data_IF_369615567376
#
_entry.id   IF_369615567376
#
_cell.length_a   1.000
_cell.length_b   1.000
_cell.length_c   1.000
_cell.angle_alpha   90.00
_cell.angle_beta   90.00
_cell.angle_gamma   90.00
#
_symmetry.space_group_name_H-M   'P 1'
#
loop_
_entity.id
_entity.type
_entity.pdbx_description
1 polymer ?
#
# COMPACT_ATOMS: atom_id res chain seq x y z
N UNK A 1 28.14 67.21 -19.43
CA UNK A 1 27.14 67.19 -19.60
C UNK A 1 26.94 65.45 -19.09
N UNK A 2 26.85 65.46 -17.70
CA UNK A 2 26.48 63.93 -17.14
C UNK A 2 25.51 64.16 -16.14
N UNK A 3 24.73 63.16 -15.88
CA UNK A 3 23.76 62.85 -15.16
C UNK A 3 22.13 63.41 -15.97
N UNK A 4 21.43 62.60 -16.05
CA UNK A 4 20.23 61.98 -16.08
C UNK A 4 19.59 60.97 -17.00
N UNK A 5 19.88 59.71 -15.87
CA UNK A 5 19.42 58.17 -17.01
C UNK A 5 19.62 57.03 -15.47
N UNK A 6 19.03 57.22 -14.58
CA UNK A 6 19.12 56.00 -13.50
C UNK A 6 17.90 55.92 -13.15
N UNK A 7 16.63 57.12 -13.05
CA UNK A 7 15.35 57.26 -12.00
C UNK A 7 14.54 56.21 -12.93
N UNK A 8 14.20 55.64 -13.83
CA UNK A 8 13.35 54.99 -14.92
C UNK A 8 13.53 53.31 -14.66
N UNK A 9 14.20 52.89 -14.22
CA UNK A 9 14.14 51.42 -13.93
C UNK A 9 13.60 51.26 -12.54
N UNK A 10 14.36 51.68 -11.62
CA UNK A 10 13.90 51.73 -9.93
C UNK A 10 12.13 51.98 -10.02
N UNK A 11 11.55 53.00 -10.87
CA UNK A 11 10.27 53.49 -10.89
C UNK A 11 9.21 51.81 -11.43
N UNK A 12 9.64 51.29 -12.43
CA UNK A 12 9.03 50.24 -12.53
C UNK A 12 8.95 48.76 -11.90
N UNK A 13 9.85 49.04 -11.07
CA UNK A 13 10.16 47.34 -9.96
C UNK A 13 9.61 47.81 -9.15
N UNK A 14 9.14 49.03 -8.40
CA UNK A 14 8.53 49.46 -7.33
C UNK A 14 7.10 49.02 -7.23
N UNK A 15 6.83 49.67 -9.18
CA UNK A 15 5.51 49.51 -9.23
C UNK A 15 4.94 48.11 -9.71
N UNK A 16 5.50 47.40 -9.97
CA UNK A 16 5.54 45.66 -9.93
C UNK A 16 5.33 45.20 -8.46
N UNK A 17 6.26 45.37 -7.92
CA UNK A 17 5.92 44.89 -6.42
C UNK A 17 4.53 45.14 -5.79
N UNK A 18 4.06 46.27 -5.80
CA UNK A 18 2.90 46.92 -5.35
C UNK A 18 1.81 46.11 -5.93
N UNK A 19 1.70 45.40 -7.13
CA UNK A 19 0.73 45.76 -8.02
C UNK A 19 0.23 44.10 -7.32
N UNK A 20 1.40 43.18 -6.67
CA UNK A 20 1.60 41.66 -6.65
C UNK A 20 0.65 41.66 -4.96
N UNK A 21 0.88 42.79 -4.24
CA UNK A 21 0.61 42.50 -2.77
C UNK A 21 -0.93 42.90 -3.37
N UNK A 22 -1.05 43.88 -3.96
CA UNK A 22 -2.48 44.15 -4.29
C UNK A 22 -3.85 42.51 -4.57
N UNK A 23 -2.97 41.81 -5.13
CA UNK A 23 -3.24 40.00 -5.91
C UNK A 23 -3.79 39.42 -4.47
N UNK A 24 -2.84 39.45 -3.77
CA UNK A 24 -3.21 38.97 -2.07
C UNK A 24 -4.39 39.49 -1.81
N UNK A 25 -4.30 41.01 -1.80
CA UNK A 25 -5.90 41.34 -1.02
C UNK A 25 -6.83 40.93 -2.02
N UNK A 26 -6.67 41.15 -3.39
CA UNK A 26 -7.89 40.87 -3.94
C UNK A 26 -8.38 39.04 -4.02
N UNK A 27 -7.29 38.46 -3.79
CA UNK A 27 -7.91 37.13 -3.66
C UNK A 27 -8.13 36.99 -2.25
N UNK A 28 -8.00 37.81 -1.37
CA UNK A 28 -8.80 37.88 0.02
C UNK A 28 -10.10 38.38 -0.45
N UNK A 29 -10.63 39.31 -0.91
CA UNK A 29 -11.91 40.21 -1.12
C UNK A 29 -12.67 39.32 -2.01
N UNK A 30 -12.49 38.82 -3.13
CA UNK A 30 -12.82 37.85 -3.83
C UNK A 30 -13.32 36.28 -3.14
N UNK A 31 -12.88 36.01 -2.41
CA UNK A 31 -12.92 34.63 -1.28
C UNK A 31 -14.36 35.13 -0.07
N UNK A 32 -14.09 36.29 0.19
CA UNK A 32 -14.84 36.78 1.08
C UNK A 32 -16.53 36.83 0.01
N UNK A 33 -16.10 37.16 -1.07
CA UNK A 33 -17.32 37.45 -1.52
C UNK A 33 -17.75 36.37 -2.71
N UNK A 34 -17.06 35.29 -1.87
CA UNK A 34 -17.39 33.86 -2.94
C UNK A 34 -17.30 33.99 -4.74
N UNK A 35 -16.64 34.50 -4.85
CA UNK A 35 -16.04 34.73 -6.31
C UNK A 35 -14.77 33.84 -6.50
N UNK A 36 -15.23 32.49 -6.58
CA UNK A 36 -13.62 31.82 -6.42
C UNK A 36 -13.66 31.73 -7.73
N UNK A 37 -13.69 31.71 -8.99
CA UNK A 37 -13.01 32.14 -9.80
C UNK A 37 -11.73 32.79 -9.79
N UNK A 38 -12.19 33.86 -9.43
CA UNK A 38 -11.33 35.36 -9.76
C UNK A 38 -10.32 34.92 -8.11
N UNK A 39 -10.55 34.85 -7.39
CA UNK A 39 -9.96 34.64 -6.32
C UNK A 39 -8.87 33.40 -6.14
N UNK A 40 -9.28 32.36 -7.01
CA UNK A 40 -7.86 31.67 -7.14
C UNK A 40 -7.13 32.05 -8.85
N UNK A 41 -7.51 32.61 -9.50
CA UNK A 41 -6.91 33.48 -10.74
C UNK A 41 -5.68 34.58 -9.89
N UNK A 42 -6.43 35.51 -8.94
CA UNK A 42 -5.76 36.53 -8.40
C UNK A 42 -4.58 35.53 -7.32
N UNK A 43 -4.81 34.58 -6.57
CA UNK A 43 -3.84 33.55 -5.78
C UNK A 43 -3.00 33.26 -6.41
N UNK A 44 -3.04 32.50 -7.32
CA UNK A 44 -2.15 32.03 -8.57
C UNK A 44 -1.44 32.84 -9.05
N UNK A 45 -1.47 33.96 -9.47
CA UNK A 45 -0.76 35.16 -9.65
C UNK A 45 0.35 35.09 -8.33
N UNK A 46 0.20 35.50 -7.77
CA UNK A 46 0.44 35.88 -6.54
C UNK A 46 1.89 35.06 -5.73
N UNK A 47 1.18 33.89 -6.00
CA UNK A 47 2.17 32.94 -5.03
C UNK A 47 3.57 31.79 -6.02
N UNK A 48 3.41 32.67 -7.30
CA UNK A 48 4.99 32.26 -7.78
C UNK A 48 5.58 33.81 -8.41
N UNK A 49 4.83 34.87 -7.88
CA UNK A 49 5.79 35.99 -8.37
C UNK A 49 6.56 36.51 -7.14
N UNK A 50 8.10 36.38 -7.60
CA UNK A 50 9.46 36.88 -6.93
C UNK A 50 9.29 37.53 -5.33
N UNK A 51 8.69 38.61 -5.36
CA UNK A 51 8.39 39.60 -4.32
C UNK A 51 7.41 38.80 -3.05
N UNK A 52 6.53 37.74 -3.88
CA UNK A 52 5.34 37.41 -2.95
C UNK A 52 5.14 35.79 -2.87
N UNK A 53 6.27 34.71 -3.15
CA UNK A 53 6.16 33.70 -3.28
C UNK A 53 6.57 33.22 -2.07
N UNK A 54 6.63 33.76 -0.95
CA UNK A 54 7.63 33.97 0.28
C UNK A 54 6.49 34.47 1.50
N UNK A 55 5.25 35.35 0.60
CA UNK A 55 4.54 35.87 1.31
C UNK A 55 3.42 34.67 2.16
N UNK A 56 3.27 34.25 3.56
CA UNK A 56 2.49 33.41 4.04
C UNK A 56 1.04 33.52 3.67
N UNK A 57 0.56 34.92 3.46
CA UNK A 57 -1.20 35.16 3.67
C UNK A 57 -1.38 34.76 2.06
N UNK A 58 -0.28 35.05 0.92
CA UNK A 58 -0.65 34.27 -0.05
C UNK A 58 -0.85 33.17 -0.42
N UNK A 59 0.04 32.29 0.16
CA UNK A 59 -0.56 31.39 0.51
C UNK A 59 -1.13 30.80 1.48
N UNK A 60 -1.80 31.30 2.25
CA UNK A 60 -3.21 30.90 3.41
C UNK A 60 -4.46 30.85 2.39
N UNK A 61 -4.46 32.31 1.64
CA UNK A 61 -5.27 32.11 0.58
C UNK A 61 -5.15 31.38 -0.14
N UNK A 62 -4.25 30.92 -1.19
CA UNK A 62 -4.43 29.75 -1.82
C UNK A 62 -5.01 28.65 -1.19
N UNK A 63 -4.64 28.34 -0.35
CA UNK A 63 -4.95 27.14 0.51
C UNK A 63 -6.78 27.15 0.46
N UNK A 64 -6.75 27.97 1.64
CA UNK A 64 -8.27 28.48 1.89
C UNK A 64 -9.26 28.39 0.63
N UNK A 65 -9.01 29.44 -0.80
CA UNK A 65 -9.70 29.09 -2.04
C UNK A 65 -9.76 27.65 -2.57
N UNK A 66 -8.90 26.74 -2.77
CA UNK A 66 -8.37 25.63 -2.80
C UNK A 66 -9.81 24.52 -2.34
N UNK A 67 -9.54 24.71 -0.90
CA UNK A 67 -10.95 23.83 -0.18
C UNK A 67 -12.23 24.36 -0.37
N UNK A 68 -12.59 25.94 -0.30
CA UNK A 68 -13.86 26.03 -0.89
C UNK A 68 -14.08 25.70 -2.56
N UNK A 69 -13.04 26.28 -3.34
CA UNK A 69 -13.68 25.56 -4.97
C UNK A 69 -13.77 23.84 -4.75
N UNK A 70 -13.02 22.75 -3.96
CA UNK A 70 -13.44 21.82 -3.50
C UNK A 70 -14.38 21.33 -2.71
N UNK A 71 -15.16 22.13 -2.29
CA UNK A 71 -15.97 22.25 -1.52
C UNK A 71 -17.59 22.45 -2.49
N UNK A 72 -17.43 23.57 -2.99
CA UNK A 72 -18.10 23.77 -4.49
C UNK A 72 -18.24 22.67 -5.59
N UNK A 73 -17.07 22.35 -5.56
CA UNK A 73 -17.18 20.59 -6.65
C UNK A 73 -18.07 19.55 -6.24
N UNK A 74 -17.66 19.10 -4.79
CA UNK A 74 -18.26 18.39 -3.82
C UNK A 74 -19.97 18.59 -4.25
N UNK A 75 -19.98 19.81 -3.77
CA UNK A 75 -21.51 20.15 -3.91
C UNK A 75 -22.38 19.84 -5.29
N UNK A 76 -21.53 19.80 -6.11
CA UNK A 76 -22.25 20.12 -7.34
C UNK A 76 -22.27 18.68 -7.68
N UNK A 77 -21.64 17.70 -7.89
CA UNK A 77 -21.39 16.15 -7.88
C UNK A 77 -22.36 15.54 -7.24
N UNK A 78 -22.36 16.13 -6.02
CA UNK A 78 -23.56 15.46 -5.00
C UNK A 78 -25.18 14.90 -5.71
N UNK A 79 -25.22 16.23 -6.62
CA UNK A 79 -26.70 16.60 -6.55
C UNK A 79 -26.95 15.33 -8.31
N UNK A 80 -28.22 15.21 -8.80
CA UNK A 80 -28.42 14.32 -9.76
C UNK A 80 -29.61 14.72 -10.62
N UNK A 81 -29.64 14.60 -11.92
CA UNK A 81 -30.77 15.58 -12.83
C UNK A 81 -32.38 14.55 -12.42
N UNK A 82 -33.18 15.06 -12.16
CA UNK A 82 -34.45 14.84 -11.77
C UNK A 82 -34.40 14.87 -10.16
N UNK A 83 -33.64 15.36 -9.00
CA UNK A 83 -34.03 15.63 -7.95
C UNK A 83 -34.99 16.55 -8.26
N UNK A 84 -35.69 16.72 -6.42
CA UNK A 84 -36.73 17.80 -6.75
C UNK A 84 -36.14 18.89 -5.85
N UNK A 85 -36.15 20.23 -5.83
CA UNK A 85 -35.07 21.23 -4.75
C UNK A 85 -35.23 21.00 -3.34
N UNK A 86 -36.36 20.55 -2.74
CA UNK A 86 -35.91 19.73 -1.83
C UNK A 86 -35.09 18.49 -1.09
N UNK A 87 -34.88 17.26 -2.04
CA UNK A 87 -33.70 16.78 -2.16
C UNK A 87 -32.52 17.19 -2.46
N UNK A 88 -32.24 17.96 -3.26
CA UNK A 88 -31.13 18.42 -3.72
C UNK A 88 -30.79 19.47 -2.05
N UNK A 89 -31.68 20.13 -1.62
CA UNK A 89 -31.32 20.72 -0.43
C UNK A 89 -31.03 19.93 0.38
N UNK A 90 -32.08 18.95 0.97
CA UNK A 90 -31.22 17.82 1.90
C UNK A 90 -30.13 17.38 1.62
N UNK A 91 -29.59 16.29 0.60
CA UNK A 91 -28.44 16.35 -0.35
C UNK A 91 -27.27 17.20 0.39
N UNK A 92 -27.51 18.54 0.25
CA UNK A 92 -26.63 19.44 0.60
C UNK A 92 -26.28 19.91 1.98
N UNK A 93 -27.84 19.44 2.54
CA UNK A 93 -27.54 19.21 3.91
C UNK A 93 -26.70 18.13 5.08
N UNK A 94 -26.52 16.96 4.35
CA UNK A 94 -25.57 16.36 4.98
C UNK A 94 -24.50 16.59 4.81
N UNK A 95 -23.70 17.85 4.36
CA UNK A 95 -22.45 18.25 3.89
C UNK A 95 -22.29 19.32 4.84
N UNK A 96 -22.48 19.05 6.77
CA UNK A 96 -22.37 19.56 7.43
C UNK A 96 -22.47 21.20 7.75
N UNK A 97 -21.94 21.87 8.40
CA UNK A 97 -21.76 23.44 8.81
C UNK A 97 -20.83 24.32 7.67
N UNK A 98 -19.94 23.65 7.43
CA UNK A 98 -19.30 24.30 6.21
C UNK A 98 -20.21 24.56 5.22
N UNK A 99 -21.33 24.38 4.53
CA UNK A 99 -22.07 24.63 3.42
C UNK A 99 -23.65 25.26 4.10
N UNK A 100 -23.52 25.44 5.46
CA UNK A 100 -24.91 26.53 5.78
C UNK A 100 -24.72 27.63 5.30
N UNK A 101 -25.24 28.64 4.82
CA UNK A 101 -26.94 28.21 5.17
C UNK A 101 -26.92 27.29 3.27
N UNK A 102 -28.02 26.73 3.56
CA UNK A 102 -28.28 25.83 2.80
C UNK A 102 -29.71 26.83 2.14
N UNK A 103 -29.80 27.83 1.46
CA UNK A 103 -30.76 28.59 0.88
C UNK A 103 -29.77 29.44 -0.26
N UNK A 104 -31.00 28.91 -1.47
CA UNK A 104 -30.88 29.79 -2.69
C UNK A 104 -30.10 31.30 -2.29
N UNK A 105 -29.16 32.07 -2.19
CA UNK A 105 -28.80 33.41 -2.51
C UNK A 105 -29.54 34.34 -4.04
N UNK A 106 -29.90 33.53 -4.53
CA UNK A 106 -31.02 33.79 -5.39
C UNK A 106 -32.23 33.53 -6.34
N UNK A 107 -33.32 33.42 -6.84
CA UNK A 107 -34.69 32.88 -7.64
C UNK A 107 -35.05 33.43 -8.49
N UNK A 108 -34.40 33.03 -9.90
CA UNK A 108 -34.61 33.98 -11.25
C UNK A 108 -35.78 33.00 -12.06
N UNK A 109 -36.64 33.13 -12.85
CA UNK A 109 -36.91 32.49 -13.82
C UNK A 109 -36.02 32.49 -14.90
N UNK A 110 -36.57 31.18 -15.08
CA UNK A 110 -35.65 30.15 -16.17
C UNK A 110 -36.42 29.99 -17.61
N UNK A 111 -36.37 30.57 -18.97
CA UNK A 111 -37.00 29.96 -19.91
C UNK A 111 -35.78 28.93 -20.85
N UNK A 112 -36.42 27.48 -21.24
CA UNK A 112 -35.58 26.60 -21.96
C UNK A 112 -35.38 27.10 -23.49
N UNK A 113 -34.72 26.74 -24.52
CA UNK A 113 -34.42 26.48 -25.99
C UNK A 113 -35.92 26.40 -26.44
N UNK A 114 -36.50 25.00 -25.61
CA UNK A 114 -37.86 24.33 -26.17
C UNK A 114 -39.01 25.88 -26.05
N UNK A 115 -38.44 26.61 -24.92
CA UNK A 115 -39.51 27.67 -24.74
C UNK A 115 -40.52 27.13 -23.56
N UNK A 116 -39.80 26.20 -23.06
CA UNK A 116 -40.76 25.83 -21.51
C UNK A 116 -40.32 26.95 -20.63
N UNK A 117 -41.08 27.05 -19.21
CA UNK A 117 -40.65 27.62 -17.89
C UNK A 117 -39.64 27.00 -17.55
N UNK A 118 -38.89 27.46 -16.05
CA UNK A 118 -38.77 27.10 -15.22
C UNK A 118 -37.89 27.97 -14.30
N UNK A 119 -37.44 27.74 -13.29
CA UNK A 119 -36.34 28.12 -12.30
C UNK A 119 -34.81 28.05 -11.87
N UNK A 120 -34.12 28.82 -12.08
CA UNK A 120 -33.09 29.13 -11.58
C UNK A 120 -33.03 29.84 -10.36
N UNK A 121 -32.18 29.00 -9.81
CA UNK A 121 -31.80 28.79 -8.38
C UNK A 121 -30.59 29.36 -7.74
N UNK A 122 -30.09 29.91 -7.49
CA UNK A 122 -28.58 30.47 -7.28
C UNK A 122 -27.92 30.36 -5.95
N UNK A 123 -27.03 29.47 -5.91
CA UNK A 123 -26.66 28.69 -4.27
C UNK A 123 -25.09 29.75 -4.02
N UNK A 124 -24.88 29.08 -2.91
CA UNK A 124 -23.38 29.56 -2.17
C UNK A 124 -22.34 29.30 -3.34
N UNK A 125 -21.46 30.53 -3.47
CA UNK A 125 -20.33 29.78 -4.34
C UNK A 125 -20.74 30.07 -5.84
N UNK A 126 -22.29 30.66 -5.98
CA UNK A 126 -22.61 31.22 -7.58
C UNK A 126 -23.05 29.67 -8.44
N UNK A 127 -23.03 28.57 -7.48
CA UNK A 127 -23.64 27.36 -8.19
C UNK A 127 -25.33 27.61 -8.97
N UNK A 128 -25.72 27.58 -9.63
CA UNK A 128 -27.33 27.82 -10.31
C UNK A 128 -27.63 26.33 -10.75
N UNK A 129 -28.73 25.78 -10.31
CA UNK A 129 -29.29 24.45 -10.35
C UNK A 129 -30.87 25.08 -10.61
N UNK A 130 -31.15 24.65 -12.04
CA UNK A 130 -32.04 24.99 -12.83
C UNK A 130 -33.25 23.75 -12.85
N UNK A 131 -34.22 24.18 -12.13
CA UNK A 131 -35.05 23.07 -12.25
C UNK A 131 -36.37 23.52 -13.42
N UNK A 132 -37.21 22.43 -13.63
CA UNK A 132 -38.47 22.31 -14.44
C UNK A 132 -39.28 23.05 -13.74
N UNK A 133 -40.67 23.33 -14.35
CA UNK A 133 -41.97 23.86 -13.78
C UNK A 133 -42.46 22.87 -12.81
N UNK A 134 -42.06 21.36 -12.79
CA UNK A 134 -42.34 20.32 -12.19
C UNK A 134 -41.36 20.17 -11.36
N UNK A 135 -40.62 20.95 -10.55
CA UNK A 135 -39.39 20.57 -9.66
C UNK A 135 -38.73 19.74 -9.88
N UNK A 136 -38.00 19.17 -11.11
CA UNK A 136 -37.08 18.38 -11.34
C UNK A 136 -35.16 19.28 -12.13
N UNK A 137 -34.65 18.68 -11.10
CA UNK A 137 -33.03 19.35 -11.67
C UNK A 137 -32.83 19.12 -12.97
N UNK A 138 -32.59 19.68 -14.17
CA UNK A 138 -32.57 19.75 -15.24
C UNK A 138 -31.22 19.96 -15.17
N UNK A 139 -30.49 20.81 -14.97
CA UNK A 139 -29.20 21.58 -15.19
C UNK A 139 -28.48 21.83 -13.69
N UNK A 140 -27.23 21.58 -13.93
CA UNK A 140 -26.17 22.46 -13.00
C UNK A 140 -25.08 23.21 -13.81
N UNK A 141 -25.35 24.68 -13.11
CA UNK A 141 -24.09 25.06 -13.54
C UNK A 141 -22.86 26.24 -12.83
N UNK A 142 -21.99 25.65 -13.13
CA UNK A 142 -20.73 25.67 -12.08
C UNK A 142 -20.37 27.28 -12.66
N UNK A 143 -19.78 27.96 -12.06
CA UNK A 143 -19.20 29.44 -12.14
C UNK A 143 -18.20 29.29 -12.48
N UNK A 144 -17.24 28.16 -12.62
CA UNK A 144 -15.98 27.81 -13.49
C UNK A 144 -16.00 27.62 -15.27
N UNK A 145 -17.26 26.86 -15.34
CA UNK A 145 -17.72 26.20 -16.70
C UNK A 145 -16.42 24.91 -16.86
N UNK A 146 -16.35 24.73 -16.08
CA UNK A 146 -15.50 23.48 -15.96
C UNK A 146 -14.03 23.58 -15.82
N UNK A 147 -13.59 25.20 -16.44
CA UNK A 147 -12.19 25.57 -16.16
C UNK A 147 -11.13 24.87 -15.28
N UNK A 148 -11.50 24.89 -14.15
CA UNK A 148 -10.92 24.04 -12.98
C UNK A 148 -11.35 22.18 -12.65
N UNK A 149 -12.06 21.93 -13.20
CA UNK A 149 -12.45 20.74 -13.24
C UNK A 149 -11.11 19.75 -12.81
N UNK A 150 -10.41 19.81 -13.35
CA UNK A 150 -8.97 18.93 -13.85
C UNK A 150 -8.16 18.97 -12.81
N UNK A 151 -8.32 20.14 -12.10
CA UNK A 151 -7.46 20.70 -10.91
C UNK A 151 -7.55 19.77 -9.64
N UNK A 152 -6.60 19.00 -9.05
CA UNK A 152 -6.75 18.38 -7.51
C UNK A 152 -5.90 19.53 -6.36
N UNK A 153 -7.41 20.05 -6.17
CA UNK A 153 -7.50 21.39 -5.11
C UNK A 153 -7.10 20.61 -4.05
N UNK A 154 -7.30 19.60 -3.21
CA UNK A 154 -6.85 18.97 -2.01
C UNK A 154 -5.18 18.61 -2.07
N UNK A 155 -5.05 18.37 -2.83
CA UNK A 155 -3.04 18.28 -2.99
C UNK A 155 -2.47 19.85 -2.95
N UNK A 156 -3.33 20.68 -4.03
CA UNK A 156 -2.80 22.21 -3.87
C UNK A 156 -3.10 22.49 -2.52
N UNK A 157 -3.86 22.67 -1.97
CA UNK A 157 -4.53 23.27 -0.72
C UNK A 157 -3.43 22.75 0.59
N UNK A 158 -3.35 21.60 0.33
CA UNK A 158 -1.65 21.27 1.19
C UNK A 158 -0.89 21.95 1.26
N UNK A 159 0.30 21.82 0.17
CA UNK A 159 1.38 22.38 -0.24
C UNK A 159 1.25 23.68 0.03
N UNK A 160 -0.45 24.64 -0.29
CA UNK A 160 -0.47 25.61 -0.18
C UNK A 160 -0.37 26.28 1.37
N UNK A 161 -0.84 25.36 2.13
CA UNK A 161 -0.94 25.64 3.37
C UNK A 161 0.50 25.10 4.01
N UNK A 162 1.23 24.51 3.43
CA UNK A 162 2.30 24.07 4.54
C UNK A 162 3.25 25.11 3.94
N UNK A 163 3.53 26.09 2.53
CA UNK A 163 4.24 26.86 2.44
C UNK A 163 3.80 27.81 3.65
N UNK A 164 2.67 28.23 3.31
CA UNK A 164 1.33 29.33 4.52
C UNK A 164 2.54 29.16 6.33
N UNK A 165 2.42 27.96 6.63
CA UNK A 165 3.14 27.52 7.64
C UNK A 165 4.46 27.79 8.06
N UNK A 166 5.26 27.68 6.80
CA UNK A 166 6.73 27.31 6.72
C UNK A 166 7.25 29.12 6.55
N UNK A 167 6.00 30.02 6.07
CA UNK A 167 6.50 31.41 5.74
C UNK A 167 6.10 32.03 6.98
N UNK A 168 4.99 31.35 7.49
CA UNK A 168 4.75 32.35 8.76
C UNK A 168 5.43 32.65 9.77
N UNK A 169 5.88 33.84 10.58
CA UNK A 169 7.22 33.49 11.50
C UNK A 169 6.26 34.06 13.15
N UNK A 170 4.89 35.12 12.75
CA UNK A 170 4.95 36.22 13.37
C UNK A 170 3.30 36.46 13.90
N UNK A 171 2.02 35.48 12.95
CA UNK A 171 0.91 35.73 12.91
C UNK A 171 -0.16 34.57 13.48
N UNK A 172 0.37 34.14 14.48
CA UNK A 172 -1.07 33.68 15.49
C UNK A 172 -2.26 32.92 14.52
N UNK A 173 -3.08 34.45 14.33
CA UNK A 173 -4.42 33.79 13.98
C UNK A 173 -3.93 33.18 12.34
N UNK A 174 -3.40 33.60 11.37
CA UNK A 174 -3.41 33.13 9.85
C UNK A 174 -2.37 31.64 10.48
N UNK A 175 -1.63 31.80 11.40
CA UNK A 175 -1.21 29.95 11.71
C UNK A 175 -2.00 28.84 12.16
N UNK A 176 -2.78 29.31 13.37
CA UNK A 176 -4.11 28.83 13.15
C UNK A 176 -5.29 28.41 12.37
N UNK A 177 -5.76 29.24 11.69
CA UNK A 177 -6.16 29.17 10.49
C UNK A 177 -6.18 27.95 9.75
N UNK A 178 -4.43 28.32 9.33
CA UNK A 178 -3.83 27.28 8.74
C UNK A 178 -3.87 26.06 9.15
N UNK A 179 -3.31 25.47 10.46
CA UNK A 179 -4.02 23.99 11.54
C UNK A 179 -5.01 23.61 10.80
N UNK A 180 -6.19 24.55 11.11
CA UNK A 180 -7.13 24.17 11.21
C UNK A 180 -7.92 23.54 9.71
N UNK A 181 -7.39 24.57 8.35
CA UNK A 181 -7.80 24.00 7.30
C UNK A 181 -6.78 22.56 6.95
N UNK A 182 -5.98 22.73 7.99
CA UNK A 182 -4.88 20.98 7.60
C UNK A 182 -5.96 19.71 8.39
N UNK A 183 -6.69 20.21 9.35
CA UNK A 183 -7.39 19.05 10.24
C UNK A 183 -8.79 19.01 9.09
N UNK A 184 -8.99 19.88 8.12
CA UNK A 184 -9.67 19.67 6.89
C UNK A 184 -9.38 18.89 5.72
N UNK A 185 -8.21 19.17 5.40
CA UNK A 185 -7.88 18.15 4.78
C UNK A 185 -7.35 17.04 4.89
N UNK A 186 -7.01 16.99 6.19
CA UNK A 186 -6.67 15.44 6.72
C UNK A 186 -8.15 14.88 6.77
N UNK A 187 -9.22 14.72 6.83
CA UNK A 187 -10.51 14.88 7.37
C UNK A 187 -10.81 14.19 5.76
N UNK A 188 -10.47 14.68 4.94
CA UNK A 188 -10.93 14.66 3.12
C UNK A 188 -9.92 13.31 2.74
N UNK A 189 -9.23 13.40 3.16
CA UNK A 189 -7.60 12.64 2.70
C UNK A 189 -8.34 11.15 3.37
N UNK A 190 -8.44 11.22 4.81
CA UNK A 190 -8.60 9.71 5.49
C UNK A 190 -9.86 9.14 5.35
N UNK A 191 -10.95 9.82 4.95
CA UNK A 191 -12.29 9.95 4.01
C UNK A 191 -11.84 8.81 3.20
N UNK A 192 -11.21 9.29 2.02
CA UNK A 192 -10.74 8.81 0.89
C UNK A 192 -10.05 7.90 1.16
N UNK A 193 -9.33 7.66 2.05
CA UNK A 193 -8.05 6.40 1.91
C UNK A 193 -9.26 5.11 2.77
N UNK A 194 -10.16 5.18 3.37
CA UNK A 194 -11.12 4.44 4.00
C UNK A 194 -12.16 4.53 2.46
N UNK A 195 -12.92 5.02 1.80
CA UNK A 195 -13.30 4.73 0.75
C UNK A 195 -12.75 3.26 -0.11
N UNK A 196 -11.77 3.81 -0.46
CA UNK A 196 -10.44 2.99 -1.07
C UNK A 196 -10.06 1.63 -0.80
N UNK A 197 -10.61 1.92 0.74
CA UNK A 197 -10.19 0.43 1.73
C UNK A 197 -11.16 -0.29 1.62
N UNK A 198 -12.87 0.23 1.42
CA UNK A 198 -13.84 -0.27 1.30
C UNK A 198 -14.37 -1.08 0.27
N UNK A 199 -13.48 -0.59 -1.15
CA UNK A 199 -13.84 -0.98 -2.02
C UNK A 199 -12.35 -1.81 -2.70
N UNK A 200 -11.68 -2.44 -1.59
CA UNK A 200 -10.55 -3.05 -1.55
C UNK A 200 -9.75 -2.65 -2.98
N UNK A 201 -9.31 -1.21 -2.98
CA UNK A 201 -8.52 -1.06 -3.31
C UNK A 201 -7.35 -0.76 -2.51
N UNK A 202 -6.49 -1.74 -2.18
CA UNK A 202 -5.44 -1.74 -0.90
C UNK A 202 -4.29 -0.73 -0.99
N UNK A 203 -3.66 -1.03 -2.24
CA UNK A 203 -2.63 -0.09 -2.32
C UNK A 203 -2.60 1.70 -2.51
N UNK A 204 -3.82 1.79 -3.09
CA UNK A 204 -4.08 3.48 -3.37
C UNK A 204 -4.87 3.93 -1.67
N UNK A 205 -5.43 2.73 -0.92
CA UNK A 205 -6.30 3.17 0.39
C UNK A 205 -4.30 3.12 1.37
N UNK A 206 -3.69 2.55 1.18
CA UNK A 206 -2.10 2.45 2.02
C UNK A 206 -1.71 4.29 1.90
N UNK A 207 -1.62 4.71 0.33
CA UNK A 207 -1.24 5.53 -0.41
C UNK A 207 -1.75 6.55 0.47
N UNK A 208 -3.29 7.18 0.50
CA UNK A 208 -4.04 7.53 1.16
C UNK A 208 -3.93 7.70 2.56
N UNK A 209 -3.94 6.82 3.37
CA UNK A 209 -3.79 6.76 4.56
C UNK A 209 -2.43 7.26 4.66
N UNK A 210 -1.20 7.08 4.11
CA UNK A 210 0.02 7.31 4.36
C UNK A 210 -0.05 8.74 4.23
N UNK A 211 -0.43 9.76 3.32
CA UNK A 211 -1.14 10.97 3.11
C UNK A 211 -1.37 11.78 4.08
N UNK A 212 -2.48 10.67 4.83
CA UNK A 212 -3.20 11.60 5.99
C UNK A 212 -2.32 11.78 7.66
N UNK A 213 -1.44 10.23 7.24
CA UNK A 213 -0.57 10.43 8.32
C UNK A 213 0.32 11.44 8.13
N UNK A 214 1.28 12.05 7.71
CA UNK A 214 2.24 12.67 7.13
C UNK A 214 1.26 14.02 7.27
N UNK A 215 0.27 14.44 7.19
CA UNK A 215 -0.45 15.96 7.41
C UNK A 215 -0.81 15.37 8.70
N UNK A 216 -1.54 14.48 9.25
CA UNK A 216 -0.98 14.89 11.43
C UNK A 216 0.05 15.24 11.83
N UNK A 217 1.02 14.53 11.27
CA UNK A 217 2.47 14.38 11.74
C UNK A 217 3.23 16.29 11.26
N UNK A 218 2.52 16.98 10.41
CA UNK A 218 2.74 17.99 9.97
C UNK A 218 2.09 18.32 11.02
N UNK A 219 1.20 18.85 11.90
CA UNK A 219 0.05 19.71 12.49
C UNK A 219 0.80 19.35 14.07
N UNK A 220 2.29 18.45 13.89
CA UNK A 220 2.65 17.97 15.50
C UNK A 220 2.10 17.39 16.04
N UNK A 221 0.87 16.27 15.24
CA UNK A 221 -0.32 15.13 16.18
C UNK A 221 0.62 13.82 15.41
N UNK A 222 1.27 13.13 16.07
CA UNK A 222 1.32 11.70 16.06
C UNK A 222 0.45 10.54 16.53
N UNK A 223 0.27 9.79 15.54
CA UNK A 223 -1.00 8.91 16.12
C UNK A 223 -0.11 7.53 15.12
N UNK A 224 -0.28 6.48 16.24
CA UNK A 224 0.40 5.15 16.15
C UNK A 224 -0.74 4.06 15.15
N UNK A 225 -2.17 4.83 15.75
CA UNK A 225 -3.20 4.10 14.92
C UNK A 225 -3.42 4.77 13.42
N UNK A 226 -3.06 6.13 12.95
CA UNK A 226 -2.89 6.45 11.68
C UNK A 226 -2.27 5.57 11.14
N UNK A 227 -0.98 5.22 11.79
CA UNK A 227 0.46 4.67 10.99
C UNK A 227 -0.05 3.33 11.06
N UNK A 228 -0.89 2.30 12.53
CA UNK A 228 -1.25 1.10 11.75
C UNK A 228 -2.05 0.99 10.74
N UNK A 229 -2.81 1.67 10.18
CA UNK A 229 -3.75 1.77 9.19
C UNK A 229 -2.97 1.72 7.71
N UNK A 230 -2.55 2.41 7.85
CA UNK A 230 -0.42 2.39 6.53
C UNK A 230 -0.57 1.20 6.42
N UNK A 231 0.36 0.50 7.37
CA UNK A 231 1.18 -0.54 7.74
C UNK A 231 0.10 -1.77 7.28
N UNK A 232 -1.38 -1.79 7.89
CA UNK A 232 -2.47 -2.98 7.52
C UNK A 232 -3.05 -2.83 6.14
N UNK A 233 -3.44 -1.52 5.85
CA UNK A 233 -3.48 -1.46 4.15
C UNK A 233 -2.28 -1.89 3.02
N UNK A 234 -1.26 -1.54 3.39
CA UNK A 234 -0.22 -2.45 2.61
C UNK A 234 0.28 -4.41 2.42
N UNK A 235 0.28 -4.82 3.90
CA UNK A 235 -0.08 -5.70 4.21
C UNK A 235 -1.30 -6.55 3.33
N UNK A 236 -2.24 -5.72 3.22
CA UNK A 236 -3.31 -6.14 2.34
C UNK A 236 -3.10 -6.08 0.93
N UNK A 237 -2.29 -5.29 0.08
CA UNK A 237 -2.13 -4.87 -0.85
C UNK A 237 -1.16 -5.50 -1.56
N UNK A 238 0.00 -6.30 -0.62
CA UNK A 238 0.58 -7.64 -1.05
C UNK A 238 0.31 -8.64 -1.02
N UNK A 239 -0.96 -9.11 -0.22
CA UNK A 239 -1.74 -10.40 0.00
C UNK A 239 -2.14 -10.22 -1.65
N UNK A 240 -3.46 -9.32 -1.75
CA UNK A 240 -3.82 -9.07 -2.66
C UNK A 240 -3.43 -9.17 -4.59
N UNK A 241 -2.30 -8.38 -4.16
CA UNK A 241 -0.73 -9.01 -5.51
C UNK A 241 -0.15 -10.23 -5.54
N UNK A 242 -0.04 -11.09 -3.86
CA UNK A 242 0.43 -12.08 -4.05
C UNK A 242 -0.87 -13.17 -4.41
N UNK A 243 -1.89 -12.96 -4.41
CA UNK A 243 -3.29 -14.16 -4.61
C UNK A 243 -3.90 -13.74 -6.10
N UNK A 244 -3.04 -12.57 -6.57
CA UNK A 244 -3.44 -12.65 -7.75
C UNK A 244 -2.41 -12.81 -8.67
N UNK A 245 -1.06 -13.50 -8.02
CA UNK A 245 0.28 -14.28 -8.49
C UNK A 245 1.08 -12.88 -9.60
N UNK A 246 0.82 -12.30 -8.92
CA UNK A 246 1.70 -10.78 -9.42
C UNK A 246 2.95 -10.64 -8.67
N UNK A 247 3.48 -11.35 -7.96
CA UNK A 247 4.84 -11.54 -7.38
C UNK A 247 5.98 -10.62 -7.70
N UNK A 248 6.16 -9.84 -8.90
CA UNK A 248 6.73 -8.82 -8.96
C UNK A 248 6.45 -7.61 -7.94
N UNK A 249 5.07 -7.15 -8.69
CA UNK A 249 3.90 -6.23 -8.19
C UNK A 249 3.94 -6.12 -6.57
N UNK A 250 3.71 -7.64 -5.98
CA UNK A 250 4.02 -7.59 -4.33
C UNK A 250 5.46 -7.68 -3.95
N UNK A 251 6.42 -7.73 -4.48
CA UNK A 251 8.09 -7.42 -4.19
C UNK A 251 8.16 -5.63 -4.18
N UNK A 252 7.66 -4.56 -5.07
CA UNK A 252 7.52 -3.76 -5.29
C UNK A 252 6.61 -3.05 -3.80
N UNK A 253 5.14 -3.44 -4.04
CA UNK A 253 4.69 -2.70 -2.86
C UNK A 253 5.25 -3.37 -1.00
N UNK A 254 6.07 -4.47 -1.47
CA UNK A 254 6.91 -4.84 0.12
C UNK A 254 7.73 -3.58 0.30
N UNK A 255 8.48 -3.83 -0.75
CA UNK A 255 9.70 -2.73 -0.39
C UNK A 255 9.37 -1.42 -0.21
N UNK A 256 8.11 -1.00 -0.56
CA UNK A 256 7.60 0.37 -0.16
C UNK A 256 7.63 0.61 1.49
N UNK A 257 6.44 -0.80 1.72
CA UNK A 257 6.30 -0.81 3.49
C UNK A 257 7.36 -1.37 4.49
N UNK A 258 8.59 -2.01 3.68
CA UNK A 258 9.81 -2.37 4.65
C UNK A 258 10.45 -0.75 4.49
N UNK A 259 10.66 -0.07 3.77
CA UNK A 259 11.08 1.52 4.10
C UNK A 259 10.76 2.14 5.63
N UNK A 260 9.28 1.69 4.89
CA UNK A 260 8.42 2.61 6.43
C UNK A 260 8.08 1.50 8.16
N UNK A 261 8.28 0.23 7.86
CA UNK A 261 8.32 -0.78 8.97
C UNK A 261 9.48 -1.61 8.77
N UNK A 262 10.26 -1.19 8.85
CA UNK A 262 12.12 -2.32 8.47
C UNK A 262 11.73 -3.63 9.29
N UNK A 263 10.99 -3.52 10.83
CA UNK A 263 11.07 -4.39 12.08
C UNK A 263 9.60 -5.17 12.09
N UNK A 264 8.91 -4.97 10.93
CA UNK A 264 7.36 -5.67 11.17
C UNK A 264 7.49 -6.94 10.71
N UNK A 265 7.47 -8.03 10.96
CA UNK A 265 7.91 -9.33 11.09
C UNK A 265 6.46 -10.24 9.82
N UNK A 266 5.54 -9.56 9.82
CA UNK A 266 4.50 -10.27 8.76
C UNK A 266 5.18 -9.63 7.19
N UNK A 267 5.85 -8.67 7.02
CA UNK A 267 5.98 -8.24 5.51
C UNK A 267 7.44 -8.85 5.20
N UNK A 268 8.04 -9.32 6.33
CA UNK A 268 9.44 -10.12 6.49
C UNK A 268 8.82 -11.51 5.73
N UNK A 269 7.68 -12.57 6.53
CA UNK A 269 6.96 -13.80 6.48
C UNK A 269 6.49 -13.41 4.85
N UNK A 270 5.82 -12.52 4.42
CA UNK A 270 4.86 -11.99 3.29
C UNK A 270 6.41 -12.29 2.17
N UNK A 271 7.48 -11.22 2.47
CA UNK A 271 8.86 -11.49 1.61
C UNK A 271 9.22 -13.02 1.50
N UNK A 272 9.48 -13.79 2.29
CA UNK A 272 9.72 -15.24 1.99
C UNK A 272 8.86 -15.98 1.40
N UNK A 273 7.26 -15.78 1.80
CA UNK A 273 6.44 -16.38 1.10
C UNK A 273 6.57 -16.30 -0.49
N UNK A 274 6.87 -14.81 -1.16
CA UNK A 274 6.93 -14.65 -2.16
C UNK A 274 7.87 -14.87 -3.01
N UNK A 275 9.39 -15.17 -2.19
CA UNK A 275 10.44 -15.72 -2.99
C UNK A 275 10.58 -16.91 -2.89
N UNK A 276 9.75 -18.05 -2.28
CA UNK A 276 9.37 -19.23 -2.40
C UNK A 276 8.37 -19.55 -3.56
N UNK A 277 7.60 -18.79 -3.91
CA UNK A 277 6.38 -18.44 -4.86
C UNK A 277 7.49 -18.26 -6.16
N UNK A 278 8.16 -17.43 -6.43
CA UNK A 278 9.33 -17.37 -7.43
C UNK A 278 10.34 -18.22 -7.57
N UNK A 279 10.33 -19.43 -6.32
CA UNK A 279 11.23 -20.75 -6.29
C UNK A 279 12.62 -19.71 -6.46
N UNK A 280 12.88 -18.77 -5.96
CA UNK A 280 14.44 -17.96 -5.77
C UNK A 280 14.62 -18.78 -4.46
N UNK A 281 15.12 -19.47 -4.54
CA UNK A 281 15.55 -20.43 -3.37
C UNK A 281 17.18 -19.50 -2.21
N UNK A 282 17.59 -18.54 -3.13
CA UNK A 282 18.65 -17.88 -3.01
C UNK A 282 18.10 -16.83 -1.91
N UNK A 283 17.59 -16.70 -2.14
CA UNK A 283 16.66 -14.84 -1.22
C UNK A 283 16.24 -15.55 -0.41
N UNK A 284 15.16 -16.78 -0.75
CA UNK A 284 14.31 -17.62 0.21
C UNK A 284 15.06 -17.52 1.53
N UNK A 285 16.28 -18.26 1.58
CA UNK A 285 17.25 -18.79 2.65
C UNK A 285 17.47 -17.46 3.23
N UNK A 286 18.22 -16.74 2.53
CA UNK A 286 18.99 -15.21 3.30
C UNK A 286 17.29 -15.05 4.12
N UNK A 287 16.20 -14.47 3.64
CA UNK A 287 14.84 -14.42 4.17
C UNK A 287 14.51 -14.81 5.59
N UNK A 288 14.73 -16.16 5.04
CA UNK A 288 14.89 -17.24 6.54
C UNK A 288 15.51 -17.39 7.67
N UNK A 289 16.99 -17.05 6.86
CA UNK A 289 18.01 -17.03 7.82
C UNK A 289 17.44 -16.00 9.02
N UNK A 290 17.26 -14.66 7.95
CA UNK A 290 16.80 -13.46 8.83
C UNK A 290 15.62 -14.08 10.27
N UNK A 291 14.57 -14.38 9.46
CA UNK A 291 13.05 -14.91 10.59
C UNK A 291 13.51 -15.83 11.47
N UNK A 292 15.07 -16.79 11.61
CA UNK A 292 15.04 -17.69 12.19
C UNK A 292 15.95 -16.89 13.87
N UNK A 293 16.21 -15.55 13.06
CA UNK A 293 17.08 -15.00 14.41
C UNK A 293 15.74 -14.39 15.31
N UNK A 294 14.32 -13.93 14.39
CA UNK A 294 13.19 -13.43 15.19
C UNK A 294 12.50 -14.42 16.14
N UNK A 295 12.54 -15.65 15.27
CA UNK A 295 11.47 -16.57 16.17
C UNK A 295 12.32 -17.85 15.52
N UNK A 296 13.08 -18.19 16.40
CA UNK A 296 13.36 -19.91 16.38
C UNK A 296 12.80 -21.48 17.40
N UNK A 297 11.69 -20.86 17.30
CA UNK A 297 10.21 -21.68 17.49
C UNK A 297 9.28 -21.92 16.75
N UNK A 298 9.58 -21.67 15.40
CA UNK A 298 8.52 -21.67 14.65
C UNK A 298 9.03 -22.82 13.22
N UNK A 299 8.52 -24.23 13.87
CA UNK A 299 9.24 -25.56 13.08
C UNK A 299 9.07 -25.08 11.82
N UNK A 300 7.77 -24.17 10.97
CA UNK A 300 7.55 -24.19 9.70
C UNK A 300 8.51 -23.18 8.74
N UNK A 301 9.22 -22.17 9.77
CA UNK A 301 10.86 -21.21 9.17
C UNK A 301 11.41 -22.60 8.73
N UNK A 302 11.48 -23.31 9.60
CA UNK A 302 13.05 -23.95 9.80
C UNK A 302 12.94 -24.85 8.54
N UNK A 303 11.62 -25.66 8.07
CA UNK A 303 10.89 -26.68 7.11
C UNK A 303 11.30 -25.94 5.88
N UNK A 304 10.66 -24.43 5.79
CA UNK A 304 11.04 -23.73 4.38
C UNK A 304 12.23 -23.56 4.05
N UNK A 305 13.00 -23.27 5.06
CA UNK A 305 14.53 -22.69 4.94
C UNK A 305 15.04 -24.47 4.70
N UNK A 306 14.99 -25.83 5.22
CA UNK A 306 15.56 -26.68 4.80
C UNK A 306 15.41 -27.09 3.32
N UNK A 307 14.11 -27.02 3.00
CA UNK A 307 13.59 -27.00 1.39
C UNK A 307 14.71 -26.48 0.95
N UNK A 308 14.48 -25.16 0.85
CA UNK A 308 14.92 -24.35 0.32
C UNK A 308 16.55 -24.66 -0.05
N UNK A 309 17.47 -24.86 0.99
CA UNK A 309 18.63 -25.60 1.21
C UNK A 309 18.96 -26.62 0.20
N UNK A 310 17.87 -27.70 0.73
CA UNK A 310 18.10 -28.66 -0.24
C UNK A 310 18.21 -28.83 -1.63
N UNK A 311 16.90 -27.69 -2.30
CA UNK A 311 16.91 -26.84 -3.51
C UNK A 311 18.50 -26.26 -4.21
N UNK A 312 19.02 -25.76 -3.08
CA UNK A 312 20.47 -25.06 -3.55
C UNK A 312 21.51 -26.00 -3.28
N UNK A 313 21.20 -27.68 -3.16
CA UNK A 313 22.04 -28.53 -2.73
C UNK A 313 23.11 -28.47 -1.70
N UNK A 314 23.18 -27.35 -0.91
CA UNK A 314 23.19 -27.03 0.44
C UNK A 314 22.81 -27.87 1.41
N UNK A 315 23.32 -29.56 1.63
CA UNK A 315 22.78 -30.68 2.01
C UNK A 315 23.32 -30.95 3.53
N UNK A 316 24.22 -29.61 4.05
CA UNK A 316 24.38 -29.54 5.38
C UNK A 316 23.13 -28.80 6.25
N UNK A 317 23.18 -27.61 6.02
CA UNK A 317 21.90 -26.39 5.98
C UNK A 317 21.05 -27.01 5.95
N UNK A 318 20.47 -27.91 5.01
CA UNK A 318 18.91 -28.69 4.98
C UNK A 318 18.84 -29.63 6.28
N UNK A 319 20.19 -30.61 6.27
CA UNK A 319 20.14 -31.36 7.19
C UNK A 319 19.67 -30.59 8.61
N UNK A 320 20.91 -29.65 9.04
CA UNK A 320 20.36 -28.93 10.27
C UNK A 320 18.95 -28.36 10.47
N UNK A 321 18.54 -27.91 9.45
CA UNK A 321 16.93 -26.82 9.28
C UNK A 321 16.12 -28.02 9.87
N UNK A 322 16.35 -29.22 8.84
CA UNK A 322 15.37 -30.29 9.42
C UNK A 322 15.36 -30.93 10.41
N UNK A 323 16.63 -31.15 10.72
CA UNK A 323 16.30 -31.41 12.51
C UNK A 323 16.17 -30.56 13.40
N UNK A 324 16.09 -29.54 13.42
CA UNK A 324 15.30 -28.14 14.05
C UNK A 324 14.43 -28.41 13.98
N UNK A 325 13.35 -28.36 12.75
CA UNK A 325 11.80 -28.30 12.63
C UNK A 325 11.29 -29.60 13.24
N UNK A 326 12.10 -30.68 12.94
CA UNK A 326 11.48 -31.83 13.81
C UNK A 326 11.79 -32.10 15.34
N UNK A 327 12.84 -31.19 15.68
CA UNK A 327 13.11 -31.01 17.48
C UNK A 327 11.87 -30.23 17.71
N UNK A 328 11.55 -29.41 17.40
CA UNK A 328 10.11 -28.16 17.58
C UNK A 328 8.54 -29.24 17.24
N UNK A 329 8.84 -29.80 16.44
CA UNK A 329 7.56 -30.49 16.02
C UNK A 329 7.94 -32.17 15.41
N UNK A 330 8.05 -32.85 16.31
CA UNK A 330 8.32 -34.37 16.09
C UNK A 330 7.33 -35.31 14.67
N UNK A 331 5.81 -34.73 15.23
CA UNK A 331 5.04 -35.26 14.29
C UNK A 331 5.07 -34.02 13.12
N UNK A 332 6.30 -33.74 12.74
CA UNK A 332 5.87 -32.95 10.99
C UNK A 332 6.34 -33.93 9.89
N UNK A 333 5.19 -34.35 9.57
CA UNK A 333 5.67 -35.26 8.35
C UNK A 333 6.37 -34.22 6.74
N UNK A 334 6.22 -33.57 6.57
CA UNK A 334 7.35 -33.35 5.91
C UNK A 334 9.13 -33.18 5.78
N UNK A 335 9.43 -32.38 7.14
CA UNK A 335 10.87 -32.44 7.50
C UNK A 335 11.41 -33.97 7.56
N UNK A 336 10.78 -35.10 8.20
CA UNK A 336 10.49 -36.46 8.86
C UNK A 336 11.06 -36.80 7.41
N UNK A 337 10.22 -37.07 6.36
CA UNK A 337 9.98 -37.47 5.13
C UNK A 337 11.42 -36.66 4.27
N UNK A 338 11.64 -35.48 3.84
CA UNK A 338 12.56 -34.74 3.36
C UNK A 338 14.19 -35.35 4.11
N UNK A 339 14.10 -35.42 5.30
CA UNK A 339 15.51 -35.50 5.96
C UNK A 339 15.74 -37.16 5.76
N UNK A 340 14.90 -38.18 5.46
CA UNK A 340 14.65 -39.36 5.55
C UNK A 340 15.59 -39.37 3.72
N UNK A 341 14.68 -38.52 3.18
CA UNK A 341 15.46 -38.74 2.01
C UNK A 341 16.60 -37.98 0.89
N UNK A 342 16.97 -37.22 1.88
CA UNK A 342 18.40 -37.05 1.97
C UNK A 342 19.45 -38.03 2.48
N UNK A 343 19.45 -38.68 3.29
CA UNK A 343 20.33 -39.50 3.01
C UNK A 343 20.02 -41.26 2.74
N UNK A 344 18.84 -41.45 1.96
CA UNK A 344 18.76 -42.50 0.76
C UNK A 344 19.11 -41.43 -0.13
N UNK A 345 19.08 -40.50 -0.92
CA UNK A 345 19.81 -39.96 -1.93
C UNK A 345 21.29 -39.99 -1.51
N UNK A 346 21.74 -39.66 -0.65
CA UNK A 346 23.63 -39.79 -0.31
C UNK A 346 24.17 -41.61 -0.31
N UNK A 347 23.12 -42.22 0.13
CA UNK A 347 23.33 -43.68 0.27
C UNK A 347 23.23 -44.55 -1.44
N UNK A 348 22.16 -43.61 -2.30
CA UNK A 348 22.17 -43.93 -3.66
C UNK A 348 23.39 -43.46 -4.38
N UNK A 349 24.06 -42.22 -3.76
CA UNK A 349 25.70 -41.70 -4.20
C UNK A 349 26.59 -42.88 -4.51
N UNK A 350 26.60 -43.53 -2.77
CA UNK A 350 27.63 -44.34 -2.57
C UNK A 350 27.37 -45.40 -3.54
N UNK A 351 26.08 -46.24 -3.16
CA UNK A 351 25.64 -47.05 -4.64
C UNK A 351 26.36 -47.06 -6.07
N UNK A 352 25.95 -46.03 -6.61
CA UNK A 352 26.83 -45.64 -7.84
C UNK A 352 28.27 -45.74 -7.57
N UNK A 353 29.09 -45.10 -6.78
CA UNK A 353 29.70 -45.08 -6.55
C UNK A 353 31.03 -46.68 -6.58
N UNK A 354 29.88 -47.79 -5.44
CA UNK A 354 30.12 -48.83 -5.67
C UNK A 354 29.95 -49.94 -7.24
N UNK A 355 28.77 -49.36 -7.65
CA UNK A 355 29.02 -49.58 -8.99
C UNK A 355 30.06 -49.75 -9.98
N UNK A 356 30.85 -48.39 -9.80
CA UNK A 356 31.80 -48.61 -10.15
C UNK A 356 33.26 -48.74 -10.36
N UNK A 357 33.29 -49.34 -9.25
CA UNK A 357 34.46 -50.25 -8.71
C UNK A 357 34.57 -51.33 -9.65
N UNK A 358 36.00 -51.27 -9.62
CA UNK A 358 36.30 -52.55 -10.49
C UNK A 358 36.17 -54.27 -9.65
N UNK A 359 35.93 -55.09 -10.62
CA UNK A 359 35.55 -56.12 -9.35
C UNK A 359 36.64 -56.61 -8.67
N UNK A 360 37.92 -56.57 -8.84
CA UNK A 360 39.28 -56.78 -8.09
C UNK A 360 39.56 -55.97 -6.56
N UNK A 361 38.32 -54.39 -6.56
CA UNK A 361 38.35 -53.68 -5.61
C UNK A 361 37.78 -54.32 -4.35
N UNK A 362 38.03 -55.14 -3.69
CA UNK A 362 37.16 -55.87 -2.71
C UNK A 362 36.80 -54.89 -1.37
N UNK A 363 38.17 -54.49 -0.78
CA UNK A 363 38.02 -54.12 0.41
C UNK A 363 37.34 -52.31 0.07
N UNK A 364 37.46 -51.79 -1.23
CA UNK A 364 36.91 -50.07 -1.41
C UNK A 364 35.27 -50.98 -1.39
N UNK A 365 34.93 -51.87 -2.10
CA UNK A 365 33.39 -52.12 -2.09
C UNK A 365 32.78 -52.23 -0.94
N UNK A 366 33.56 -53.22 0.09
CA UNK A 366 33.04 -53.44 1.42
C UNK A 366 32.51 -52.19 2.63
N UNK A 367 34.49 -51.33 2.27
CA UNK A 367 33.72 -49.77 2.67
C UNK A 367 32.84 -48.99 2.40
N UNK A 368 32.84 -48.66 1.07
CA UNK A 368 31.25 -47.99 0.46
C UNK A 368 30.07 -48.77 1.00
N UNK A 369 30.21 -50.03 1.05
CA UNK A 369 29.05 -50.79 1.04
C UNK A 369 28.18 -50.72 2.82
N UNK A 370 29.40 -50.54 3.86
CA UNK A 370 29.43 -49.97 4.99
C UNK A 370 28.68 -48.70 5.26
N UNK A 371 29.44 -47.53 4.58
CA UNK A 371 29.38 -46.77 4.28
C UNK A 371 27.75 -45.95 3.90
N UNK A 372 27.18 -46.82 2.97
CA UNK A 372 25.60 -46.89 2.17
C UNK A 372 24.67 -47.48 3.20
N UNK A 373 25.30 -48.38 4.33
CA UNK A 373 24.05 -49.12 4.86
C UNK A 373 24.28 -48.08 6.35
N UNK A 374 24.93 -47.57 6.46
CA UNK A 374 25.31 -46.41 7.71
C UNK A 374 24.57 -45.64 7.18
N UNK A 375 24.07 -44.51 5.84
CA UNK A 375 23.09 -43.74 5.76
C UNK A 375 21.70 -44.15 5.55
N UNK A 376 21.89 -45.56 5.44
CA UNK A 376 20.48 -46.04 5.46
C UNK A 376 19.59 -46.25 6.69
N UNK A 377 20.48 -46.85 7.65
CA UNK A 377 20.31 -46.74 8.90
C UNK A 377 19.89 -45.22 9.63
N UNK A 378 20.96 -44.26 9.12
CA UNK A 378 20.28 -42.42 9.55
C UNK A 378 18.59 -42.50 8.83
N UNK A 379 18.66 -42.88 7.91
CA UNK A 379 17.05 -42.53 7.02
C UNK A 379 16.52 -43.01 7.72
N UNK A 380 16.44 -44.22 8.31
CA UNK A 380 14.93 -45.24 8.42
C UNK A 380 14.26 -44.60 9.83
N UNK A 381 14.87 -44.19 11.08
CA UNK A 381 14.03 -43.50 11.73
C UNK A 381 12.66 -42.25 11.42
N UNK A 382 13.50 -41.43 10.73
CA UNK A 382 12.86 -40.63 10.13
C UNK A 382 11.61 -41.10 8.85
N UNK A 383 12.23 -41.82 8.36
CA UNK A 383 10.97 -42.38 7.25
C UNK A 383 10.02 -43.41 7.76
N UNK A 384 10.49 -44.00 8.74
CA UNK A 384 9.60 -44.79 9.87
C UNK A 384 8.56 -43.95 10.53
N UNK A 385 8.58 -42.38 11.07
CA UNK A 385 8.12 -41.30 11.92
C UNK A 385 7.29 -41.14 10.47
N UNK A 386 7.64 -40.40 9.29
CA UNK A 386 6.94 -40.05 8.02
C UNK A 386 5.64 -40.87 8.37
N UNK A 387 5.95 -42.67 7.76
CA UNK A 387 5.17 -43.36 8.27
C UNK A 387 3.62 -43.64 8.90
N UNK A 388 4.63 -43.15 9.90
CA UNK A 388 3.44 -43.13 11.27
C UNK A 388 2.55 -42.35 11.30
N UNK A 389 3.09 -40.96 10.70
CA UNK A 389 2.35 -39.81 10.66
C UNK A 389 1.40 -40.07 9.62
N UNK A 390 1.46 -40.37 8.62
CA UNK A 390 0.70 -40.54 7.52
C UNK A 390 0.83 -41.83 6.79
N UNK A 391 0.33 -42.43 7.18
CA UNK A 391 0.34 -44.15 6.34
C UNK A 391 -0.11 -44.10 5.37
N UNK A 392 0.58 -44.61 4.44
CA UNK A 392 0.02 -45.08 2.57
C UNK A 392 1.00 -44.12 2.14
N UNK A 393 1.11 -42.66 2.68
CA UNK A 393 2.41 -42.01 1.52
C UNK A 393 2.92 -43.18 0.72
N UNK A 394 2.86 -43.22 -0.52
CA UNK A 394 3.52 -44.16 -1.62
C UNK A 394 5.17 -43.82 -1.43
N UNK A 395 5.75 -42.65 -1.64
CA UNK A 395 6.92 -42.30 -1.62
C UNK A 395 7.78 -42.55 -0.04
N UNK A 396 6.88 -42.46 1.03
CA UNK A 396 7.51 -42.84 2.17
C UNK A 396 7.74 -44.34 1.66
N UNK A 397 6.54 -45.09 1.80
CA UNK A 397 6.44 -46.59 1.31
C UNK A 397 7.58 -47.31 0.59
N UNK A 398 7.65 -46.44 -0.61
CA UNK A 398 8.63 -46.75 -1.59
C UNK A 398 10.47 -47.23 -1.03
N UNK A 399 10.68 -45.73 -0.34
CA UNK A 399 11.39 -45.19 0.18
C UNK A 399 11.93 -46.59 1.53
N UNK A 400 11.06 -46.54 2.07
CA UNK A 400 10.94 -48.01 3.54
C UNK A 400 11.43 -48.61 2.60
N UNK A 401 10.67 -49.51 1.26
CA UNK A 401 10.86 -50.90 1.09
C UNK A 401 12.07 -50.90 0.47
N UNK A 402 12.89 -49.95 -0.11
CA UNK A 402 14.01 -49.80 -0.88
C UNK A 402 15.28 -50.11 0.58
N UNK A 403 15.07 -49.35 1.48
CA UNK A 403 15.84 -49.34 2.68
C UNK A 403 15.89 -50.38 3.13
N UNK A 404 14.47 -51.09 3.89
CA UNK A 404 14.44 -52.99 4.18
C UNK A 404 15.16 -53.76 3.31
N UNK A 405 14.77 -53.45 2.14
CA UNK A 405 15.24 -54.65 0.80
C UNK A 405 16.93 -54.53 1.38
N UNK A 406 17.32 -53.17 1.28
CA UNK A 406 19.06 -53.31 1.00
C UNK A 406 19.73 -53.57 2.18
N UNK A 407 18.57 -53.88 3.52
CA UNK A 407 19.24 -54.00 5.17
C UNK A 407 19.05 -55.42 5.08
N UNK A 408 18.40 -55.55 4.42
CA UNK A 408 18.01 -57.33 4.26
C UNK A 408 16.65 -57.66 5.44
N UNK A 409 16.05 -56.67 5.33
CA UNK A 409 14.53 -56.75 6.19
C UNK A 409 13.37 -56.97 5.57
N UNK A 410 13.47 -58.61 5.39
CA UNK A 410 13.08 -59.16 4.26
C UNK A 410 10.87 -59.27 4.94
N UNK A 411 11.23 -59.57 5.98
CA UNK A 411 9.66 -59.51 6.88
C UNK A 411 8.71 -58.23 6.58
N UNK A 412 9.82 -56.99 7.29
CA UNK A 412 9.29 -55.64 6.77
C UNK A 412 8.81 -55.68 4.63
N UNK A 413 9.86 -56.09 4.32
CA UNK A 413 9.63 -55.65 2.70
C UNK A 413 8.33 -56.46 2.78
N UNK A 414 8.19 -57.11 3.17
CA UNK A 414 6.58 -58.01 2.74
C UNK A 414 5.27 -57.35 2.92
N UNK A 415 5.42 -56.49 4.65
CA UNK A 415 4.04 -55.77 5.07
C UNK A 415 4.47 -54.31 3.83
N UNK A 416 5.55 -53.88 3.79
CA UNK A 416 5.36 -52.67 2.94
C UNK A 416 4.74 -53.17 1.63
N UNK A 417 5.03 -54.27 0.66
CA UNK A 417 4.22 -54.58 -0.19
C UNK A 417 2.81 -55.18 -0.29
N UNK A 418 2.34 -55.82 0.65
CA UNK A 418 1.03 -55.68 1.14
C UNK A 418 0.65 -54.43 1.49
N UNK A 419 1.18 -53.23 2.02
CA UNK A 419 0.38 -51.80 1.93
C UNK A 419 0.53 -50.76 0.75
N UNK A 420 1.17 -51.48 -0.32
CA UNK A 420 0.94 -50.93 -1.48
C UNK A 420 0.56 -51.48 -2.54
N UNK A 421 -0.38 -52.36 -2.11
CA UNK A 421 -1.21 -53.09 -3.13
C UNK A 421 -2.51 -53.05 -2.93
N UNK A 422 -3.01 -52.14 -1.59
CA UNK A 422 -4.14 -51.63 -1.19
C UNK A 422 -4.50 -50.50 -1.97
#
# INVERSE_FOLDING_TARGET
MKKIFVALFMLSFVGVTFAQKIEIQNASNYLRNEQLEKAIEAVDKAVVHEDTKKDYKAWFYKGAICLEINNMYKWANSCEKGMSQKEVEAKMASFGNQFQPIKPVSKKRYKFEDGTKGRRLIYKYGLEYIFSADDKLVMIKEPTEGRLADRDFISEAEEALQNSLKYNTEDDDIKQKALGNMGVIYDNVFNTAVAKYNEKAYLEAAQAFEKSYEILKSLGTIDSSSLNNVNLAYKLAIQEAFDAEKYDNALEILGVAKEKFPKDVDLIVNEANIYLKLEDNAKTVETLEYLMTIDDTNPTIFFAAGASYDALKDYEKATKAYEKAIALKPDYFDPNYNLGAIYVNKAAEVQEVMNALPLDAVDEYNAKKTEMEALLNKALPYLEKADEIQPGDQYTLNSLKEIYSRLKMYDKVKEINERLAQ
#
